data_IF_754162186889
#
_entry.id   IF_754162186889
#
_cell.length_a   1.000
_cell.length_b   1.000
_cell.length_c   1.000
_cell.angle_alpha   90.00
_cell.angle_beta   90.00
_cell.angle_gamma   90.00
#
_symmetry.space_group_name_H-M   'P 1'
#
loop_
_entity.id
_entity.type
_entity.pdbx_description
1 polymer ?
#
# COMPACT_ATOMS: atom_id res chain seq x y z
N UNK A 1 26.75 -1.52 7.15
CA UNK A 1 26.08 -3.19 6.80
C UNK A 1 27.17 -3.99 6.72
N UNK A 2 26.89 -5.51 7.16
CA UNK A 2 27.35 -6.62 7.22
C UNK A 2 27.43 -6.69 5.33
N UNK A 3 29.03 -7.64 5.43
CA UNK A 3 29.03 -8.02 4.17
C UNK A 3 29.22 -9.41 3.63
N UNK A 4 28.13 -10.36 3.02
CA UNK A 4 28.55 -11.95 3.00
C UNK A 4 28.52 -11.67 1.85
N UNK A 5 29.06 -13.69 1.64
CA UNK A 5 29.85 -14.08 0.41
C UNK A 5 29.41 -15.79 0.02
N UNK A 6 28.81 -15.55 -0.88
CA UNK A 6 27.50 -16.70 -0.74
C UNK A 6 27.55 -17.55 -0.07
N UNK A 7 26.34 -16.79 0.80
CA UNK A 7 25.29 -17.78 2.06
C UNK A 7 24.35 -18.53 1.29
N UNK A 8 24.96 -19.79 1.66
CA UNK A 8 23.97 -21.01 1.63
C UNK A 8 22.19 -20.43 1.84
N UNK A 9 21.35 -21.03 1.09
CA UNK A 9 19.86 -21.17 0.96
C UNK A 9 19.50 -20.89 2.45
N UNK A 10 19.81 -22.36 3.19
CA UNK A 10 19.60 -22.60 4.42
C UNK A 10 19.81 -21.32 5.13
N UNK A 11 20.65 -20.35 5.26
CA UNK A 11 21.31 -19.31 6.34
C UNK A 11 19.90 -17.63 5.75
N UNK A 12 19.83 -17.76 3.93
CA UNK A 12 19.16 -16.61 3.97
C UNK A 12 18.37 -15.50 5.03
N UNK A 13 17.21 -17.02 5.42
CA UNK A 13 16.20 -16.28 6.49
C UNK A 13 16.73 -15.92 7.66
N UNK A 14 17.54 -16.15 8.10
CA UNK A 14 18.46 -15.22 9.26
C UNK A 14 19.38 -14.37 9.34
N UNK A 15 20.08 -14.46 8.18
CA UNK A 15 21.20 -13.44 7.95
C UNK A 15 20.28 -12.28 7.15
N UNK A 16 19.28 -12.61 6.12
CA UNK A 16 18.66 -10.87 5.93
C UNK A 16 17.23 -10.94 6.65
N UNK A 17 17.54 -11.59 7.96
CA UNK A 17 16.08 -11.51 8.95
C UNK A 17 15.79 -9.96 9.39
N UNK A 18 14.52 -9.58 9.36
CA UNK A 18 14.03 -8.39 9.16
C UNK A 18 14.15 -8.04 10.25
N UNK A 19 14.18 -6.76 11.23
CA UNK A 19 14.32 -6.01 12.63
C UNK A 19 12.70 -7.14 12.92
N UNK A 20 12.68 -7.07 14.18
CA UNK A 20 11.67 -7.97 14.34
C UNK A 20 11.12 -7.06 15.46
N UNK A 21 9.31 -6.72 14.51
CA UNK A 21 8.28 -6.10 15.72
C UNK A 21 7.78 -6.53 16.80
N UNK A 22 8.11 -6.01 18.26
CA UNK A 22 7.54 -6.89 18.96
C UNK A 22 5.69 -6.76 19.50
N UNK A 23 5.21 -7.64 18.18
CA UNK A 23 3.83 -7.55 17.91
C UNK A 23 2.96 -7.54 19.04
N UNK A 24 3.14 -8.29 19.94
CA UNK A 24 2.30 -8.70 21.31
C UNK A 24 2.35 -7.84 21.96
N UNK A 25 3.54 -6.52 22.17
CA UNK A 25 3.70 -5.86 23.09
C UNK A 25 2.89 -4.34 22.23
N UNK A 26 3.26 -4.92 21.34
CA UNK A 26 2.62 -3.16 20.42
C UNK A 26 0.95 -3.35 20.47
N UNK A 27 0.27 -4.77 20.21
CA UNK A 27 -0.98 -4.93 20.55
C UNK A 27 -1.43 -4.73 22.16
N UNK A 28 -0.59 -4.64 23.19
CA UNK A 28 -0.91 -4.38 24.22
C UNK A 28 -1.18 -2.70 24.64
N UNK A 29 -0.48 -2.34 23.50
CA UNK A 29 -0.45 -0.35 23.88
C UNK A 29 -1.61 0.12 22.97
N UNK A 30 -1.74 -0.63 21.41
CA UNK A 30 -3.04 -0.15 20.62
C UNK A 30 -4.71 -0.80 20.73
N UNK A 31 -4.57 -1.63 21.53
CA UNK A 31 -5.96 -2.19 22.18
C UNK A 31 -6.85 -0.84 22.92
N UNK A 32 -6.22 -0.39 23.97
CA UNK A 32 -6.79 0.29 24.79
C UNK A 32 -6.70 1.68 23.64
N UNK A 33 -6.08 1.70 23.24
CA UNK A 33 -6.51 3.03 21.95
C UNK A 33 -7.84 2.82 21.66
N UNK A 34 -7.45 1.91 20.61
CA UNK A 34 -9.62 1.64 19.82
C UNK A 34 -10.36 1.52 21.03
N UNK A 35 -10.37 0.63 22.13
CA UNK A 35 -11.46 0.91 22.59
C UNK A 35 -11.86 1.85 23.45
N UNK A 36 -11.10 2.45 23.28
CA UNK A 36 -11.11 4.00 24.40
C UNK A 36 -12.06 5.35 22.82
N UNK A 37 -11.61 5.08 21.94
CA UNK A 37 -12.02 5.80 21.09
C UNK A 37 -13.44 4.93 20.06
N UNK A 38 -13.86 3.96 20.66
CA UNK A 38 -15.19 3.61 20.60
C UNK A 38 -16.11 3.85 21.47
N UNK A 39 -15.51 3.89 22.60
CA UNK A 39 -16.53 4.02 23.97
C UNK A 39 -16.85 5.68 23.99
N UNK A 40 -15.80 6.84 23.58
CA UNK A 40 -15.65 8.06 24.14
C UNK A 40 -15.59 8.61 22.57
N UNK A 41 -15.71 8.65 21.39
CA UNK A 41 -15.83 9.05 20.13
C UNK A 41 -15.01 10.82 20.01
N UNK A 42 -15.34 11.40 19.45
CA UNK A 42 -14.83 12.90 19.69
C UNK A 42 -13.77 13.24 20.86
N UNK A 43 -14.19 12.66 22.21
CA UNK A 43 -13.58 13.02 23.74
C UNK A 43 -12.56 12.28 23.21
N UNK A 44 -12.10 10.67 23.06
CA UNK A 44 -10.57 10.14 23.33
C UNK A 44 -10.30 10.85 22.13
N UNK A 45 -10.12 11.54 21.14
CA UNK A 45 -9.50 12.02 20.20
C UNK A 45 -8.34 13.40 20.25
N UNK A 46 -9.42 14.00 21.00
CA UNK A 46 -9.22 14.99 21.62
C UNK A 46 -7.86 14.73 22.55
N UNK A 47 -8.18 14.08 23.24
CA UNK A 47 -7.53 13.56 24.69
C UNK A 47 -6.33 13.21 23.93
N UNK A 48 -6.18 12.01 23.06
CA UNK A 48 -5.00 11.60 22.58
C UNK A 48 -4.21 12.37 21.47
N UNK A 49 -5.11 13.64 21.13
CA UNK A 49 -3.79 14.94 20.40
C UNK A 49 -3.36 15.57 21.27
N UNK A 50 -3.88 15.84 22.25
CA UNK A 50 -2.71 16.45 23.85
C UNK A 50 -1.91 15.71 24.20
N UNK A 51 -1.94 14.06 24.39
CA UNK A 51 -1.29 13.09 25.51
C UNK A 51 0.56 12.70 23.96
N UNK A 52 0.05 12.73 22.88
CA UNK A 52 0.57 12.18 21.87
C UNK A 52 1.42 13.41 20.59
N UNK A 53 0.32 14.10 20.44
CA UNK A 53 0.90 15.79 19.31
C UNK A 53 1.05 16.98 19.92
N UNK A 54 0.83 16.83 21.92
CA UNK A 54 0.66 18.11 22.63
C UNK A 54 -0.47 19.18 21.73
N UNK A 55 -0.90 19.01 21.59
CA UNK A 55 -1.92 19.96 20.98
C UNK A 55 -3.56 20.07 21.55
N UNK A 56 -4.03 21.17 22.78
CA UNK A 56 -5.35 21.17 22.23
C UNK A 56 -6.42 21.63 20.98
N UNK A 57 -6.97 20.63 20.96
CA UNK A 57 -7.41 21.14 19.34
C UNK A 57 -9.18 20.87 19.87
N UNK A 58 -9.89 22.09 19.67
CA UNK A 58 -11.38 22.30 19.91
C UNK A 58 -12.39 21.90 18.44
N UNK A 59 -11.41 21.66 17.18
CA UNK A 59 -12.35 21.30 16.01
C UNK A 59 -11.00 20.08 15.70
N UNK A 60 -11.77 18.93 15.06
CA UNK A 60 -11.16 17.62 14.66
C UNK A 60 -11.17 17.89 13.13
N UNK A 61 -12.08 18.21 12.43
CA UNK A 61 -12.03 18.83 11.27
C UNK A 61 -11.23 20.07 10.48
N UNK A 62 -10.54 20.15 9.51
CA UNK A 62 -10.02 21.17 9.06
C UNK A 62 -10.85 21.73 8.21
N UNK A 63 -11.42 22.88 8.45
CA UNK A 63 -12.76 24.07 7.84
C UNK A 63 -11.71 24.44 6.45
N UNK A 64 -12.84 24.66 5.80
CA UNK A 64 -12.93 25.36 4.34
C UNK A 64 -11.89 26.37 4.08
N UNK A 65 -11.58 27.58 5.16
CA UNK A 65 -10.96 28.32 4.94
C UNK A 65 -9.49 28.11 5.24
N UNK A 66 -9.17 26.98 6.39
CA UNK A 66 -7.57 26.69 6.38
C UNK A 66 -7.20 25.63 4.69
N UNK A 67 -8.19 25.29 4.43
CA UNK A 67 -7.71 24.40 3.13
C UNK A 67 -7.65 25.43 1.55
N UNK A 68 -8.81 26.46 1.88
CA UNK A 68 -8.09 27.53 0.57
C UNK A 68 -6.70 28.58 0.54
N UNK A 69 -6.61 28.90 2.09
CA UNK A 69 -5.48 29.21 2.74
C UNK A 69 -4.34 28.63 2.35
N UNK A 70 -4.42 27.18 2.08
CA UNK A 70 -3.05 26.47 1.97
C UNK A 70 -2.68 26.55 0.26
N UNK A 71 -3.39 27.58 -0.44
CA UNK A 71 -2.49 27.88 -1.50
C UNK A 71 -1.83 28.44 -1.59
N UNK A 72 -2.03 29.76 -0.72
CA UNK A 72 -1.39 30.61 -0.16
C UNK A 72 0.16 30.43 0.42
N UNK A 73 0.28 29.39 1.16
CA UNK A 73 1.23 29.09 1.81
C UNK A 73 1.88 27.94 1.14
N UNK A 74 2.04 27.40 -0.05
CA UNK A 74 3.03 26.54 -0.77
C UNK A 74 3.52 27.28 -1.86
N UNK A 75 5.37 27.01 -2.28
CA UNK A 75 5.50 27.89 -3.42
C UNK A 75 4.94 27.58 -4.68
N UNK A 76 5.47 28.55 -5.51
CA UNK A 76 5.17 27.91 -6.70
C UNK A 76 5.92 27.01 -7.63
N UNK A 77 7.13 26.55 -7.26
CA UNK A 77 7.41 25.13 -7.51
C UNK A 77 7.42 24.32 -7.09
N UNK A 78 7.01 23.95 -5.64
CA UNK A 78 6.44 22.70 -5.03
C UNK A 78 4.82 22.64 -5.84
N UNK A 79 4.21 23.39 -6.12
CA UNK A 79 2.76 23.65 -6.61
C UNK A 79 3.13 22.97 -7.91
N UNK A 80 3.98 23.25 -9.19
CA UNK A 80 4.19 23.05 -10.48
C UNK A 80 4.62 21.69 -10.10
N UNK A 81 5.68 21.08 -9.20
CA UNK A 81 5.98 19.60 -8.84
C UNK A 81 4.91 18.50 -9.02
N UNK A 82 4.17 19.20 -7.73
CA UNK A 82 2.89 18.73 -7.14
C UNK A 82 2.17 18.37 -8.67
N UNK A 83 1.70 19.14 -9.78
CA UNK A 83 0.97 19.19 -10.61
C UNK A 83 1.70 18.16 -11.79
N UNK A 84 3.29 18.14 -11.75
CA UNK A 84 3.33 17.13 -12.64
C UNK A 84 3.42 15.90 -12.35
N UNK A 85 3.68 15.80 -10.78
CA UNK A 85 3.59 14.17 -10.44
C UNK A 85 2.05 13.76 -10.67
N UNK A 86 1.37 14.78 -10.31
CA UNK A 86 -0.32 14.82 -10.12
C UNK A 86 -1.08 13.68 -11.68
N UNK A 87 -0.36 14.68 -12.58
CA UNK A 87 -0.70 14.18 -13.77
C UNK A 87 -0.26 12.72 -14.23
N UNK A 88 1.18 12.23 -14.16
CA UNK A 88 1.41 10.94 -14.55
C UNK A 88 1.07 10.19 -13.37
N UNK A 89 0.54 10.52 -12.50
CA UNK A 89 0.04 9.64 -11.60
C UNK A 89 -1.47 9.06 -11.64
N UNK A 90 -2.34 10.58 -12.34
CA UNK A 90 -3.56 9.75 -12.52
C UNK A 90 -3.36 9.32 -13.75
N UNK A 91 -2.62 9.48 -15.14
CA UNK A 91 -2.41 8.98 -16.45
C UNK A 91 -2.40 7.15 -16.01
N UNK A 92 -1.71 6.92 -15.29
CA UNK A 92 -1.12 5.77 -15.14
C UNK A 92 -1.80 4.55 -14.31
N UNK A 93 -2.77 5.41 -13.18
CA UNK A 93 -3.97 5.14 -12.84
C UNK A 93 -5.27 4.60 -13.38
N UNK A 94 -5.66 5.83 -14.24
CA UNK A 94 -6.24 5.86 -15.28
C UNK A 94 -6.62 4.29 -16.30
N UNK A 95 -5.11 4.32 -16.89
CA UNK A 95 -5.27 3.43 -17.83
C UNK A 95 -5.52 1.74 -16.78
N UNK A 96 -5.44 1.88 -15.46
CA UNK A 96 -5.96 0.25 -15.09
C UNK A 96 -7.20 0.00 -14.86
N UNK A 97 -7.90 0.76 -15.63
CA UNK A 97 -9.97 0.77 -15.56
C UNK A 97 -9.94 -0.42 -16.29
N UNK A 98 -10.80 -1.43 -15.41
CA UNK A 98 -11.19 -2.28 -16.48
C UNK A 98 -12.89 -2.77 -17.06
N UNK A 99 -13.09 -2.55 -18.46
CA UNK A 99 -13.99 -2.63 -18.61
C UNK A 99 -15.38 -3.74 -17.88
N UNK A 100 -16.23 -3.76 -17.80
CA UNK A 100 -17.26 -4.83 -17.68
C UNK A 100 -16.84 -5.65 -18.75
N UNK A 101 -16.75 -7.22 -17.55
CA UNK A 101 -16.63 -8.31 -18.09
C UNK A 101 -17.65 -8.90 -18.70
N UNK A 102 -18.54 -9.59 -20.09
CA UNK A 102 -19.54 -10.12 -20.09
C UNK A 102 -19.28 -11.20 -20.96
N UNK A 103 -20.16 -12.53 -20.37
CA UNK A 103 -19.34 -13.61 -21.25
C UNK A 103 -20.91 -14.36 -21.33
N UNK A 104 -20.73 -14.74 -22.36
CA UNK A 104 -22.20 -15.76 -22.98
C UNK A 104 -21.36 -17.91 -22.75
N UNK A 105 -21.49 -18.10 -21.38
CA UNK A 105 -20.81 -19.44 -20.81
C UNK A 105 -21.33 -20.25 -21.42
N UNK A 106 -22.95 -20.40 -22.06
CA UNK A 106 -23.30 -21.35 -23.33
C UNK A 106 -24.58 -20.58 -23.36
N UNK A 107 -25.49 -21.15 -24.51
CA UNK A 107 -26.35 -20.45 -24.81
C UNK A 107 -27.70 -20.23 -24.09
N UNK A 108 -28.10 -18.85 -23.76
CA UNK A 108 -28.77 -18.31 -23.03
C UNK A 108 -28.60 -18.01 -21.58
N UNK A 109 -27.09 -18.31 -21.11
CA UNK A 109 -26.34 -18.06 -19.68
C UNK A 109 -25.20 -17.40 -20.12
N UNK A 110 -25.52 -16.25 -19.36
CA UNK A 110 -24.89 -15.14 -19.20
C UNK A 110 -24.14 -14.40 -18.16
N UNK A 111 -22.94 -14.80 -17.64
CA UNK A 111 -21.94 -14.13 -16.67
C UNK A 111 -21.11 -12.62 -17.02
N UNK A 112 -21.61 -12.00 -15.83
CA UNK A 112 -20.58 -10.46 -16.08
C UNK A 112 -20.44 -10.37 -14.72
N UNK A 113 -19.70 -9.48 -14.88
CA UNK A 113 -18.36 -8.80 -13.81
C UNK A 113 -18.16 -7.55 -13.74
N UNK A 114 -18.61 -6.77 -12.75
CA UNK A 114 -18.17 -5.27 -13.11
C UNK A 114 -17.15 -4.60 -11.46
N UNK A 115 -16.71 -3.97 -11.82
CA UNK A 115 -16.37 -3.57 -10.70
C UNK A 115 -16.96 -2.09 -10.27
N UNK A 116 -16.93 -1.91 -8.90
CA UNK A 116 -17.41 -1.03 -8.26
C UNK A 116 -16.73 -0.46 -7.08
N UNK A 117 -17.05 0.88 -7.10
CA UNK A 117 -16.14 1.30 -6.22
C UNK A 117 -16.56 1.03 -4.83
N UNK A 118 -15.42 1.18 -3.73
CA UNK A 118 -15.81 1.12 -2.10
C UNK A 118 -16.36 2.39 -1.82
N UNK A 119 -17.78 2.20 -1.10
CA UNK A 119 -18.52 3.25 -0.76
C UNK A 119 -17.48 4.55 0.36
N UNK A 120 -16.86 3.71 1.11
CA UNK A 120 -16.34 4.55 2.26
C UNK A 120 -14.73 4.52 2.45
N UNK A 121 -14.20 5.73 1.81
CA UNK A 121 -12.71 4.99 2.51
C UNK A 121 -12.02 5.82 2.98
N UNK A 122 -11.18 5.56 3.95
CA UNK A 122 -10.28 6.17 4.69
C UNK A 122 -8.62 6.20 4.71
N UNK A 123 -8.42 7.45 4.09
CA UNK A 123 -6.43 7.44 3.27
C UNK A 123 -5.64 8.20 5.35
N UNK A 124 -4.85 7.20 5.63
CA UNK A 124 -4.13 7.43 6.54
C UNK A 124 -3.01 8.24 6.08
N UNK A 125 -2.58 9.82 5.65
CA UNK A 125 -1.90 10.30 5.58
C UNK A 125 -0.49 10.36 7.21
N UNK A 126 0.42 10.23 6.75
CA UNK A 126 1.54 10.34 8.05
C UNK A 126 2.10 11.50 7.88
N UNK A 127 2.27 12.19 9.17
CA UNK A 127 2.94 13.67 9.58
C UNK A 127 3.99 13.58 10.56
N UNK A 128 4.78 14.63 11.14
CA UNK A 128 5.63 14.49 12.24
C UNK A 128 6.54 14.96 11.39
N UNK A 129 8.34 13.96 11.25
CA UNK A 129 9.40 15.39 11.11
C UNK A 129 9.08 15.28 9.57
N UNK A 130 8.19 15.03 8.78
CA UNK A 130 7.93 15.05 7.24
C UNK A 130 6.67 15.30 6.87
N UNK A 131 5.98 15.76 6.16
CA UNK A 131 4.57 16.05 5.89
C UNK A 131 4.46 15.48 4.07
N UNK A 132 4.08 14.10 4.14
CA UNK A 132 4.21 12.49 2.98
C UNK A 132 2.81 13.64 2.16
N UNK A 133 3.04 14.80 1.80
CA UNK A 133 1.91 15.21 0.93
C UNK A 133 1.83 14.28 -0.61
N UNK A 134 3.01 13.91 -1.07
CA UNK A 134 2.67 12.45 -2.05
C UNK A 134 2.09 11.31 -1.70
N UNK A 135 1.68 10.82 -0.44
CA UNK A 135 0.58 10.29 -0.24
C UNK A 135 -0.81 10.26 -0.66
N UNK A 136 -1.09 11.72 -0.39
CA UNK A 136 -2.17 12.27 -0.84
C UNK A 136 -2.44 12.02 -2.45
N UNK A 137 -1.42 11.80 -2.93
CA UNK A 137 -1.66 11.50 -4.32
C UNK A 137 -2.07 9.95 -4.84
N UNK A 138 -0.69 9.35 -4.11
CA UNK A 138 -0.51 8.32 -4.34
C UNK A 138 -2.13 7.10 -3.98
N UNK A 139 -2.44 7.56 -2.89
CA UNK A 139 -3.97 7.27 -2.09
C UNK A 139 -5.22 7.87 -3.02
N UNK A 140 -4.87 9.37 -3.07
CA UNK A 140 -6.16 9.81 -3.31
C UNK A 140 -6.75 9.94 -5.06
N UNK A 141 -5.94 9.61 -5.48
CA UNK A 141 -6.06 9.71 -6.71
C UNK A 141 -6.34 8.69 -7.35
N UNK A 142 -6.05 7.41 -7.15
CA UNK A 142 -6.79 6.21 -7.52
C UNK A 142 -8.42 5.60 -6.68
N UNK A 143 -8.00 6.57 -5.35
CA UNK A 143 -9.41 6.52 -4.59
C UNK A 143 -10.60 7.53 -5.79
N UNK A 144 -10.24 8.83 -6.13
CA UNK A 144 -11.47 9.40 -6.95
C UNK A 144 -11.53 8.63 -8.13
N UNK A 145 -10.30 8.22 -9.22
CA UNK A 145 -10.37 7.57 -10.46
C UNK A 145 -11.64 6.08 -10.43
N UNK A 146 -11.38 5.33 -9.82
CA UNK A 146 -12.40 4.44 -8.76
C UNK A 146 -14.04 5.05 -8.66
N UNK A 147 -14.21 6.24 -8.28
CA UNK A 147 -15.07 6.80 -7.78
C UNK A 147 -15.94 6.33 -6.75
N UNK A 148 -14.97 6.25 -5.85
CA UNK A 148 -15.43 6.28 -3.98
C UNK A 148 -16.05 7.95 -4.13
N UNK A 149 -17.50 7.14 -3.64
CA UNK A 149 -18.11 8.54 -2.76
C UNK A 149 -17.87 9.53 -1.63
N UNK A 150 -17.23 8.89 -0.77
CA UNK A 150 -16.54 9.56 0.20
C UNK A 150 -15.42 8.79 0.84
N UNK A 151 -14.51 10.10 0.69
CA UNK A 151 -12.85 9.90 1.01
C UNK A 151 -12.59 10.86 1.69
N UNK A 152 -12.22 10.44 3.24
CA UNK A 152 -11.77 10.84 4.51
C UNK A 152 -9.96 10.65 4.50
N UNK A 153 -9.49 11.99 4.92
CA UNK A 153 -8.11 11.76 5.12
C UNK A 153 -7.77 12.17 6.71
N UNK A 154 -6.71 11.23 7.51
CA UNK A 154 -6.87 12.04 8.39
C UNK A 154 -5.08 12.22 8.78
N UNK A 155 -4.70 12.96 9.34
CA UNK A 155 -3.17 13.13 9.59
C UNK A 155 -3.31 13.96 10.88
N UNK A 156 -1.89 13.33 11.47
CA UNK A 156 -1.95 14.40 12.46
C UNK A 156 -1.33 15.32 12.60
N UNK A 157 -1.68 16.45 13.59
CA UNK A 157 -1.62 18.31 13.59
C UNK A 157 -0.43 18.25 14.03
N UNK A 158 0.08 19.80 14.06
CA UNK A 158 1.34 20.29 14.47
C UNK A 158 1.37 20.49 15.45
N UNK A 159 2.19 21.08 16.57
CA UNK A 159 1.70 21.73 17.72
C UNK A 159 1.14 22.70 17.69
N UNK A 160 0.95 23.79 16.80
CA UNK A 160 -0.08 24.68 16.24
C UNK A 160 -1.81 24.56 15.98
N UNK A 161 -2.14 23.00 15.72
CA UNK A 161 -3.31 22.38 15.67
C UNK A 161 -3.26 22.41 14.00
N UNK A 162 -2.51 22.57 13.26
CA UNK A 162 -2.39 22.66 11.79
C UNK A 162 -2.46 21.18 11.26
N UNK A 163 -2.67 21.17 10.19
CA UNK A 163 -2.37 20.43 9.26
C UNK A 163 -0.49 21.21 8.14
N UNK A 164 -0.07 20.31 7.87
CA UNK A 164 1.15 21.24 6.79
C UNK A 164 0.14 21.52 5.61
N UNK A 165 0.36 22.74 5.41
CA UNK A 165 0.15 23.23 4.25
C UNK A 165 -0.03 22.58 2.48
N UNK A 166 1.28 21.78 2.73
CA UNK A 166 1.28 21.01 1.34
C UNK A 166 0.58 19.63 1.50
N UNK A 167 0.01 19.32 2.29
CA UNK A 167 -1.27 18.29 2.32
C UNK A 167 -2.37 18.57 2.03
N UNK A 168 -2.93 19.65 2.83
CA UNK A 168 -3.77 20.25 2.60
C UNK A 168 -4.29 21.09 0.99
N UNK A 169 -2.78 21.45 0.42
CA UNK A 169 -2.93 22.22 -1.34
C UNK A 169 -3.52 20.52 -2.08
N UNK A 170 -2.51 19.75 -1.72
CA UNK A 170 -2.59 18.63 -2.32
C UNK A 170 -4.31 17.81 -2.71
N UNK A 171 -4.86 17.83 -1.35
CA UNK A 171 -5.86 17.52 -1.14
C UNK A 171 -6.77 17.64 -2.06
N UNK A 172 -7.01 19.77 -1.84
CA UNK A 172 -7.75 20.09 -2.62
C UNK A 172 -7.69 20.23 -4.09
N UNK A 173 -6.43 20.19 -4.47
CA UNK A 173 -6.02 19.88 -5.96
C UNK A 173 -6.86 18.63 -6.33
N UNK A 174 -6.65 17.85 -5.60
CA UNK A 174 -7.52 16.12 -6.35
C UNK A 174 -9.02 16.39 -5.63
N UNK A 175 -9.62 17.32 -5.00
CA UNK A 175 -10.88 17.42 -4.85
C UNK A 175 -11.29 16.46 -3.53
N UNK A 176 -10.34 16.17 -2.38
CA UNK A 176 -10.67 15.35 -1.53
C UNK A 176 -10.72 16.82 -0.55
N UNK A 177 -11.97 17.41 0.71
CA UNK A 177 -11.99 18.18 1.20
C UNK A 177 -12.06 17.79 3.06
N UNK A 178 -12.11 16.67 2.67
CA UNK A 178 -12.54 15.97 4.34
C UNK A 178 -11.88 15.29 4.77
N UNK A 179 -11.02 16.36 5.96
CA UNK A 179 -9.54 16.37 6.23
C UNK A 179 -9.75 16.39 7.70
N UNK A 180 -9.57 15.48 8.79
CA UNK A 180 -9.71 15.34 10.22
C UNK A 180 -8.24 15.32 10.55
N UNK A 181 -8.12 16.05 11.74
CA UNK A 181 -6.58 16.43 12.17
C UNK A 181 -6.60 15.35 13.23
N UNK A 182 -6.40 14.08 12.98
CA UNK A 182 -6.15 12.99 14.42
C UNK A 182 -4.88 12.04 13.46
N UNK A 183 -4.26 11.93 13.89
CA UNK A 183 -3.00 10.76 13.66
C UNK A 183 -3.01 8.90 14.81
N UNK A 184 -1.66 8.68 14.25
CA UNK A 184 -1.51 7.70 14.82
C UNK A 184 -2.70 6.28 14.77
N UNK A 185 -2.69 5.50 16.09
CA UNK A 185 -3.49 4.79 15.92
C UNK A 185 -4.88 5.08 16.71
N UNK A 186 -4.92 6.46 16.80
CA UNK A 186 -6.56 6.72 16.90
C UNK A 186 -7.58 7.16 16.00
N UNK A 187 -6.30 7.39 14.83
CA UNK A 187 -6.78 7.95 13.47
C UNK A 187 -7.49 6.36 13.00
N UNK A 188 -7.04 5.05 12.98
CA UNK A 188 -7.21 4.14 12.73
C UNK A 188 -8.61 3.81 13.16
N UNK A 189 -8.61 3.89 14.70
CA UNK A 189 -9.47 3.56 15.51
C UNK A 189 -10.94 4.29 15.23
N UNK A 190 -10.89 5.53 14.75
CA UNK A 190 -12.27 6.60 14.31
C UNK A 190 -12.17 6.35 13.07
N UNK A 191 -11.44 5.96 12.47
CA UNK A 191 -11.92 5.72 10.64
C UNK A 191 -12.82 4.38 11.36
N UNK A 192 -12.21 2.92 11.83
CA UNK A 192 -12.60 1.90 12.53
C UNK A 192 -14.41 1.71 12.80
N UNK A 193 -14.74 2.96 14.22
CA UNK A 193 -16.10 2.70 14.74
C UNK A 193 -16.74 3.53 14.50
N UNK A 194 -16.25 4.86 13.91
CA UNK A 194 -16.51 6.05 13.66
C UNK A 194 -16.88 6.84 14.91
N UNK A 195 -16.93 8.42 14.90
CA UNK A 195 -17.03 9.36 15.73
C UNK A 195 -17.74 10.54 15.26
N UNK A 196 -18.01 11.36 15.91
CA UNK A 196 -18.80 12.42 15.83
C UNK A 196 -18.73 13.19 14.75
N UNK A 197 -16.88 13.40 14.68
CA UNK A 197 -16.44 14.28 13.38
C UNK A 197 -15.44 13.51 12.19
N UNK A 198 -15.88 11.81 12.56
CA UNK A 198 -14.93 10.79 11.79
C UNK A 198 -16.38 9.78 11.61
N UNK A 199 -16.56 9.90 9.97
CA UNK A 199 -17.33 8.81 9.67
C UNK A 199 -16.74 7.70 9.84
N UNK A 200 -17.37 6.21 9.86
CA UNK A 200 -17.14 4.55 9.62
C UNK A 200 -16.42 5.11 8.29
N UNK A 201 -15.46 4.24 7.80
CA UNK A 201 -15.32 3.84 6.52
C UNK A 201 -15.33 1.90 6.44
N UNK A 202 -15.53 1.95 4.93
CA UNK A 202 -15.24 0.50 4.90
C UNK A 202 -14.10 -0.06 4.49
N UNK A 203 -13.18 0.40 4.12
CA UNK A 203 -11.29 0.31 3.60
C UNK A 203 -10.46 1.59 4.26
N UNK A 204 -9.22 1.16 5.27
CA UNK A 204 -8.70 2.27 5.55
C UNK A 204 -7.26 1.36 4.58
N UNK A 205 -6.40 2.62 4.52
CA UNK A 205 -5.43 3.12 3.28
C UNK A 205 -4.53 3.75 4.15
N UNK A 206 -3.22 3.41 3.42
CA UNK A 206 -2.38 4.16 3.86
C UNK A 206 -0.93 3.69 5.17
N UNK A 207 0.35 4.25 4.42
CA UNK A 207 1.64 4.00 5.34
C UNK A 207 1.34 4.45 6.93
N UNK A 208 2.05 4.00 7.64
CA UNK A 208 2.18 4.23 8.89
C UNK A 208 3.58 3.73 9.85
N UNK A 209 3.29 4.09 10.68
CA UNK A 209 4.46 3.46 12.33
C UNK A 209 4.15 2.25 12.45
N UNK A 210 4.53 1.44 12.99
CA UNK A 210 4.46 -0.15 13.90
C UNK A 210 3.02 0.15 14.65
N UNK A 211 2.87 1.21 15.37
CA UNK A 211 0.99 1.40 16.21
C UNK A 211 0.16 1.56 15.31
N UNK A 212 0.49 2.13 13.81
CA UNK A 212 -1.04 2.29 12.82
C UNK A 212 -1.14 1.32 12.53
N UNK A 213 0.02 0.74 12.08
CA UNK A 213 0.28 -0.68 10.98
C UNK A 213 -0.90 -1.76 11.74
N UNK A 214 -0.74 -2.25 13.62
CA UNK A 214 -1.20 -2.97 14.41
C UNK A 214 -2.93 -2.64 14.33
N UNK A 215 -3.02 -1.36 14.67
CA UNK A 215 -4.08 -0.26 14.90
C UNK A 215 -4.98 -1.16 13.38
N UNK A 216 -4.57 -0.74 12.05
CA UNK A 216 -5.01 -1.68 10.77
C UNK A 216 -5.43 -2.81 10.75
N UNK A 217 -4.83 -3.82 11.38
CA UNK A 217 -4.48 -5.42 11.58
C UNK A 217 -5.49 -5.72 12.67
N UNK A 218 -6.19 -4.83 13.72
CA UNK A 218 -6.83 -4.92 14.58
C UNK A 218 -8.24 -4.41 13.90
N UNK A 219 -8.54 -3.57 13.10
CA UNK A 219 -9.81 -2.70 12.74
C UNK A 219 -10.39 -3.81 11.89
N UNK A 220 -9.55 -5.13 11.27
CA UNK A 220 -10.32 -6.27 9.90
C UNK A 220 -10.72 -6.89 11.12
N UNK A 221 -10.68 -7.20 12.44
CA UNK A 221 -11.53 -7.87 13.26
C UNK A 221 -13.17 -7.02 13.64
N UNK A 222 -13.31 -5.98 13.38
CA UNK A 222 -14.74 -5.03 13.33
C UNK A 222 -15.12 -4.75 11.74
N UNK A 223 -14.91 -5.99 10.91
CA UNK A 223 -14.82 -5.71 9.47
C UNK A 223 -14.41 -4.73 8.72
N UNK A 224 -13.89 -3.99 9.43
CA UNK A 224 -13.09 -2.92 8.19
C UNK A 224 -11.69 -3.41 7.30
N UNK A 225 -12.19 -3.68 6.14
CA UNK A 225 -10.95 -3.95 5.35
C UNK A 225 -9.51 -2.74 5.66
N UNK A 226 -8.43 -3.34 5.11
CA UNK A 226 -7.15 -2.58 5.08
C UNK A 226 -6.65 -2.54 3.60
N UNK A 227 -5.73 -1.68 3.21
CA UNK A 227 -4.95 -1.92 1.96
C UNK A 227 -4.35 -3.23 2.48
N UNK A 228 -3.23 -3.23 3.16
CA UNK A 228 -2.02 -4.19 3.18
C UNK A 228 -1.64 -4.16 4.76
N UNK A 229 -1.10 -5.37 5.14
CA UNK A 229 -0.29 -5.39 6.48
C UNK A 229 1.18 -4.88 5.64
N UNK A 230 1.50 -3.78 6.75
CA UNK A 230 3.09 -3.43 6.15
C UNK A 230 4.03 -3.03 7.77
N UNK A 231 5.61 -3.27 7.25
CA UNK A 231 6.21 -3.31 8.09
C UNK A 231 7.08 -1.94 7.59
N UNK A 232 8.72 -1.70 8.51
CA UNK A 232 9.31 -0.42 7.65
C UNK A 232 9.41 -0.51 6.51
N UNK A 233 9.73 0.56 6.43
CA UNK A 233 10.67 0.50 4.50
C UNK A 233 11.68 -0.25 4.58
N UNK A 234 11.76 -1.25 3.19
CA UNK A 234 13.19 -1.80 2.28
C UNK A 234 13.23 -1.54 1.18
N UNK A 235 14.37 -1.39 0.84
CA UNK A 235 14.91 -1.78 -0.77
C UNK A 235 15.86 -2.84 -0.91
N UNK A 236 15.77 -3.12 -1.50
CA UNK A 236 16.91 -4.14 -2.41
C UNK A 236 17.52 -3.69 -3.60
N UNK A 237 18.68 -3.62 -3.74
CA UNK A 237 19.25 -3.29 -5.02
C UNK A 237 20.30 -4.53 -5.74
N UNK A 238 19.75 -4.91 -6.85
CA UNK A 238 20.72 -6.27 -7.42
C UNK A 238 21.05 -5.21 -8.74
N UNK A 239 22.33 -5.06 -8.44
CA UNK A 239 23.39 -4.37 -9.04
C UNK A 239 24.90 -4.84 -9.62
N UNK A 240 25.78 -5.24 -10.90
CA UNK A 240 27.16 -5.55 -11.21
C UNK A 240 27.53 -4.56 -10.95
N UNK A 241 29.10 -5.09 -12.06
CA UNK A 241 29.71 -4.00 -12.73
C UNK A 241 29.81 -3.03 -13.54
N UNK A 242 28.32 -2.64 -14.30
CA UNK A 242 28.09 -2.04 -15.46
C UNK A 242 27.14 -0.88 -14.36
N UNK A 243 26.52 -1.11 -13.31
CA UNK A 243 25.98 -0.15 -12.34
C UNK A 243 27.02 1.15 -11.92
N UNK A 244 26.49 2.43 -11.53
CA UNK A 244 27.51 2.94 -10.98
C UNK A 244 27.53 3.11 -9.27
N UNK A 245 28.45 2.81 -8.76
CA UNK A 245 28.64 2.80 -7.29
C UNK A 245 27.51 3.86 -6.94
N UNK A 246 28.09 5.00 -6.86
CA UNK A 246 27.16 6.64 -6.39
C UNK A 246 26.32 6.25 -6.10
N UNK A 247 24.81 5.65 -7.22
CA UNK A 247 23.93 5.79 -7.59
C UNK A 247 23.33 4.15 -6.56
N UNK A 248 23.94 3.36 -6.78
CA UNK A 248 23.67 2.10 -5.90
C UNK A 248 23.34 2.86 -4.28
N UNK A 249 24.45 3.34 -4.05
CA UNK A 249 24.78 4.18 -2.54
C UNK A 249 23.44 4.98 -2.44
N UNK A 250 23.14 6.11 -3.12
CA UNK A 250 22.32 6.98 -2.90
C UNK A 250 20.85 6.43 -3.14
N UNK A 251 20.27 5.25 -3.77
CA UNK A 251 19.38 4.50 -3.54
C UNK A 251 18.92 3.84 -2.03
N UNK A 252 19.91 3.09 -1.65
CA UNK A 252 19.97 2.38 -0.16
C UNK A 252 19.53 3.73 0.77
N UNK A 253 20.77 4.61 0.42
CA UNK A 253 20.40 5.75 1.56
C UNK A 253 19.00 5.95 1.90
N UNK A 254 18.63 6.65 0.27
CA UNK A 254 17.14 7.12 0.20
C UNK A 254 15.97 6.45 1.10
N UNK A 255 16.53 4.70 1.24
CA UNK A 255 15.39 4.08 1.71
C UNK A 255 16.11 3.82 3.94
N UNK A 256 17.10 4.06 3.81
CA UNK A 256 17.91 3.57 4.79
C UNK A 256 17.65 5.08 5.61
N UNK A 257 17.10 6.34 5.30
CA UNK A 257 16.99 7.55 6.15
C UNK A 257 14.90 7.63 6.77
N UNK A 258 14.49 6.66 6.16
CA UNK A 258 13.25 6.42 6.98
C UNK A 258 12.96 6.19 8.13
N UNK A 259 13.73 5.12 8.61
CA UNK A 259 13.76 5.03 9.83
C UNK A 259 14.51 4.00 10.41
N UNK A 260 14.65 4.04 11.45
CA UNK A 260 15.77 3.07 12.69
C UNK A 260 15.74 1.97 12.25
N UNK A 261 14.29 1.20 11.47
CA UNK A 261 13.71 0.09 11.29
C UNK A 261 14.30 -0.55 9.79
N UNK A 262 14.35 0.52 9.18
CA UNK A 262 14.49 0.43 7.71
C UNK A 262 15.57 -0.32 7.63
N UNK A 263 15.36 -1.74 6.66
CA UNK A 263 16.45 -1.95 5.89
C UNK A 263 17.08 -2.19 4.55
N UNK A 264 18.17 -1.95 3.80
CA UNK A 264 18.46 -1.97 3.11
C UNK A 264 19.38 -3.30 2.88
N UNK A 265 18.99 -3.78 1.03
CA UNK A 265 19.86 -4.92 0.75
C UNK A 265 20.63 -4.83 -0.42
N UNK A 266 21.80 -5.11 -0.42
CA UNK A 266 22.32 -4.69 -2.00
C UNK A 266 23.02 -6.75 -2.21
N UNK A 267 22.30 -6.89 -3.37
CA UNK A 267 22.95 -8.01 -3.99
C UNK A 267 23.83 -7.72 -5.37
N UNK A 268 25.07 -8.76 -5.79
CA UNK A 268 25.95 -8.26 -6.35
C UNK A 268 26.98 -9.30 -6.84
N UNK A 269 27.40 -9.82 -8.00
CA UNK A 269 28.33 -10.78 -8.15
C UNK A 269 29.43 -10.58 -7.84
N UNK A 270 29.73 -9.28 -7.70
CA UNK A 270 31.36 -8.78 -7.71
C UNK A 270 31.16 -8.03 -5.80
N UNK A 271 32.17 -8.78 -4.89
CA UNK A 271 33.02 -8.71 -4.31
C UNK A 271 33.69 -7.04 -3.95
N UNK A 272 34.19 -6.56 -5.43
CA UNK A 272 35.16 -5.43 -5.74
C UNK A 272 33.99 -4.46 -6.00
N UNK A 273 33.07 -5.04 -6.50
CA UNK A 273 31.63 -3.63 -6.70
C UNK A 273 30.87 -3.06 -4.96
N UNK A 274 30.93 -4.42 -4.13
CA UNK A 274 30.21 -4.15 -2.97
C UNK A 274 31.38 -3.55 -2.27
N UNK A 275 32.49 -3.56 -2.39
CA UNK A 275 33.19 -2.36 -1.39
C UNK A 275 33.40 -1.22 -2.32
N UNK A 276 33.00 -0.70 -3.31
CA UNK A 276 32.91 0.46 -3.50
C UNK A 276 31.62 0.82 -3.35
N UNK A 277 30.78 0.60 -3.41
CA UNK A 277 29.16 0.85 -3.05
C UNK A 277 29.08 0.60 -1.42
N UNK A 278 29.88 0.02 -0.80
CA UNK A 278 30.13 0.55 0.72
C UNK A 278 31.01 1.52 1.32
N UNK A 279 32.36 1.81 0.16
CA UNK A 279 32.13 2.87 0.30
C UNK A 279 31.67 4.36 0.10
N UNK A 280 31.44 4.16 -1.04
CA UNK A 280 29.69 5.43 -1.44
C UNK A 280 29.21 5.67 -0.13
N UNK A 281 28.35 4.72 0.60
CA UNK A 281 27.62 4.74 1.32
C UNK A 281 28.16 5.43 2.49
N UNK A 282 29.78 4.95 3.34
CA UNK A 282 30.10 5.95 3.81
C UNK A 282 30.40 7.84 3.63
N UNK A 283 30.73 7.63 2.55
CA UNK A 283 31.26 9.09 1.88
C UNK A 283 29.98 9.91 1.67
N UNK A 284 28.59 9.54 1.41
CA UNK A 284 27.17 10.05 1.17
C UNK A 284 26.60 10.23 2.78
N UNK A 285 26.18 9.17 3.62
CA UNK A 285 25.92 9.30 4.70
C UNK A 285 26.05 10.33 5.53
N UNK A 286 27.43 10.53 5.76
CA UNK A 286 27.74 11.80 6.34
C UNK A 286 27.45 13.10 5.64
N UNK A 287 26.98 12.96 4.39
CA UNK A 287 25.81 14.71 4.05
C UNK A 287 24.55 14.67 4.47
N UNK A 288 24.04 13.66 4.85
CA UNK A 288 22.66 13.50 5.35
C UNK A 288 22.38 14.32 6.54
N UNK A 289 21.41 14.73 6.37
CA UNK A 289 20.47 15.45 7.47
C UNK A 289 20.17 14.87 8.40
N UNK A 290 19.62 13.78 8.30
CA UNK A 290 18.74 12.41 8.69
C UNK A 290 20.20 11.32 8.67
N UNK A 291 21.69 11.64 8.94
CA UNK A 291 22.61 10.37 8.94
C UNK A 291 22.27 9.58 10.36
N UNK A 292 21.82 9.67 11.35
CA UNK A 292 21.43 8.94 12.48
C UNK A 292 20.95 8.28 12.28
N UNK A 293 19.57 8.25 11.66
CA UNK A 293 18.76 7.61 11.54
C UNK A 293 18.98 6.27 10.20
N UNK A 294 19.69 7.13 9.62
CA UNK A 294 20.67 6.33 8.17
C UNK A 294 21.57 4.83 8.95
N UNK A 295 22.10 5.33 9.72
CA UNK A 295 23.14 4.98 10.43
C UNK A 295 22.39 3.51 11.32
N UNK A 296 21.87 3.82 11.78
CA UNK A 296 20.73 2.63 12.83
C UNK A 296 20.06 1.46 11.91
N UNK A 297 19.58 2.35 10.66
CA UNK A 297 19.09 1.68 9.50
C UNK A 297 20.00 0.00 8.93
N UNK A 298 21.38 1.11 8.48
CA UNK A 298 22.55 0.60 8.10
C UNK A 298 23.08 -0.97 8.99
N UNK A 299 22.81 -0.91 9.89
CA UNK A 299 23.46 -1.86 11.29
C UNK A 299 22.46 -2.75 11.00
N UNK A 300 21.55 -2.98 10.47
CA UNK A 300 20.72 -4.17 10.12
C UNK A 300 20.49 -4.48 8.77
N UNK A 301 21.15 -4.02 7.80
CA UNK A 301 21.60 -3.97 6.51
C UNK A 301 22.08 -4.88 6.05
N UNK A 302 22.44 -5.67 4.94
CA UNK A 302 23.62 -6.31 4.44
C UNK A 302 23.54 -6.25 3.40
N UNK A 303 25.10 -6.55 2.93
CA UNK A 303 25.46 -6.26 0.93
C UNK A 303 26.09 -7.97 1.14
N UNK A 304 25.57 -8.75 -0.22
CA UNK A 304 25.23 -10.20 -0.22
C UNK A 304 26.25 -10.06 -1.70
N UNK A 305 27.02 -10.40 -1.86
CA UNK A 305 28.51 -11.25 -3.13
C UNK A 305 27.32 -12.53 -3.38
N UNK A 306 27.12 -12.72 -4.65
CA UNK A 306 26.53 -13.85 -4.98
C UNK A 306 26.58 -14.05 -6.45
N UNK A 307 27.90 -14.70 -6.65
CA UNK A 307 28.31 -15.53 -8.24
C UNK A 307 27.33 -15.86 -8.93
N UNK A 308 26.50 -16.22 -8.85
CA UNK A 308 25.65 -17.14 -9.66
C UNK A 308 24.59 -16.43 -9.40
N UNK A 309 24.43 -16.17 -10.39
CA UNK A 309 22.19 -15.27 -11.43
C UNK A 309 21.39 -15.81 -11.12
N UNK A 310 21.14 -17.19 -10.68
CA UNK A 310 20.07 -17.75 -10.89
C UNK A 310 19.58 -17.64 -8.92
N UNK A 311 21.06 -18.08 -7.90
CA UNK A 311 20.87 -18.15 -6.90
C UNK A 311 20.86 -17.07 -6.62
N UNK A 312 21.32 -16.31 -6.80
CA UNK A 312 20.86 -14.30 -6.67
C UNK A 312 19.52 -14.04 -6.95
N UNK A 313 18.86 -14.46 -7.88
CA UNK A 313 17.45 -14.14 -8.42
C UNK A 313 16.08 -14.98 -7.63
N UNK A 314 16.98 -16.12 -6.96
CA UNK A 314 16.27 -17.05 -6.17
C UNK A 314 16.36 -16.23 -4.66
N UNK A 315 17.43 -15.49 -4.17
CA UNK A 315 17.39 -15.39 -2.92
C UNK A 315 16.56 -13.55 -3.09
N UNK A 316 16.78 -13.09 -4.32
CA UNK A 316 15.95 -11.66 -4.12
C UNK A 316 13.95 -12.26 -4.20
N UNK A 317 13.86 -13.12 -4.73
CA UNK A 317 12.87 -13.84 -4.64
C UNK A 317 11.84 -14.12 -3.01
N UNK A 318 13.32 -15.15 -2.98
CA UNK A 318 12.93 -15.34 -1.11
C UNK A 318 12.93 -14.14 -0.43
N UNK A 319 13.50 -13.57 -0.61
CA UNK A 319 13.26 -11.99 0.58
C UNK A 319 12.13 -11.12 -0.38
N UNK A 320 11.64 -11.40 -1.34
CA UNK A 320 10.25 -10.42 -1.95
C UNK A 320 10.45 -9.07 -0.83
N UNK A 321 11.23 -7.98 -1.74
CA UNK A 321 11.54 -6.77 -1.07
C UNK A 321 10.55 -5.90 -1.64
N UNK A 322 9.94 -4.86 -0.56
CA UNK A 322 9.28 -3.65 -1.14
C UNK A 322 10.02 -3.04 -2.33
N UNK A 323 10.65 -2.44 -2.32
CA UNK A 323 11.31 -1.99 -3.71
C UNK A 323 12.49 -2.69 -3.93
N UNK A 324 12.46 -2.61 -5.44
CA UNK A 324 13.50 -3.27 -6.35
C UNK A 324 14.10 -2.99 -7.47
N UNK A 325 15.56 -2.40 -7.13
CA UNK A 325 16.08 -1.70 -8.04
C UNK A 325 17.08 -2.94 -8.76
N UNK A 326 16.69 -3.14 -10.15
CA UNK A 326 17.61 -3.69 -10.36
C UNK A 326 18.42 -2.94 -11.95
N UNK A 327 19.71 -3.22 -11.86
CA UNK A 327 20.78 -2.66 -11.94
C UNK A 327 22.19 -3.31 -12.56
N UNK A 328 21.61 -4.07 -13.63
CA UNK A 328 22.68 -5.14 -14.08
C UNK A 328 22.64 -4.86 -16.11
N UNK A 329 23.28 -5.72 -16.25
CA UNK A 329 23.88 -5.91 -17.81
C UNK A 329 22.58 -6.26 -18.86
N UNK A 330 22.19 -7.30 -18.02
CA UNK A 330 20.62 -7.68 -18.80
C UNK A 330 19.62 -7.56 -18.20
N UNK A 331 19.03 -6.23 -17.62
CA UNK A 331 18.42 -5.90 -16.81
C UNK A 331 16.56 -5.96 -17.05
N UNK A 332 16.43 -6.71 -18.57
CA UNK A 332 14.84 -6.82 -18.65
C UNK A 332 14.88 -8.80 -18.32
N UNK A 333 16.10 -9.23 -18.70
CA UNK A 333 15.96 -10.58 -18.60
C UNK A 333 15.96 -10.86 -16.58
N UNK A 334 16.86 -10.30 -16.05
CA UNK A 334 16.60 -10.09 -15.02
C UNK A 334 15.42 -10.08 -14.04
N UNK A 335 14.56 -8.79 -14.64
CA UNK A 335 13.07 -8.31 -14.35
C UNK A 335 12.42 -9.25 -14.30
N UNK A 336 12.28 -10.13 -15.69
CA UNK A 336 11.34 -11.34 -16.18
C UNK A 336 11.46 -12.45 -14.95
N UNK A 337 12.44 -12.75 -14.66
CA UNK A 337 12.95 -13.78 -13.62
C UNK A 337 11.90 -13.60 -11.78
N UNK A 338 11.93 -12.27 -12.23
CA UNK A 338 11.43 -11.42 -10.59
C UNK A 338 9.75 -11.84 -10.64
N UNK A 339 9.10 -12.22 -9.43
CA UNK A 339 7.57 -13.16 -9.14
C UNK A 339 7.31 -12.39 -7.58
N UNK A 340 8.29 -12.07 -6.99
CA UNK A 340 8.31 -10.99 -5.55
C UNK A 340 8.65 -10.32 -5.14
N UNK A 341 8.16 -8.61 -5.87
CA UNK A 341 8.44 -7.25 -5.40
C UNK A 341 7.37 -6.78 -4.98
N UNK A 342 7.40 -5.48 -4.26
CA UNK A 342 5.55 -5.10 -4.33
C UNK A 342 6.54 -3.91 -5.90
N UNK A 343 7.59 -2.85 -6.19
CA UNK A 343 7.66 -2.31 -7.24
C UNK A 343 9.25 -2.57 -7.63
N UNK A 344 9.58 -2.87 -8.74
CA UNK A 344 10.74 -2.77 -9.80
C UNK A 344 10.97 -1.59 -10.67
N UNK A 345 12.69 -1.71 -10.50
CA UNK A 345 12.95 -0.09 -10.80
C UNK A 345 14.19 -0.77 -11.40
N UNK A 346 13.89 -0.46 -13.15
CA UNK A 346 15.18 -1.22 -14.42
C UNK A 346 15.95 -0.21 -14.65
N UNK A 347 17.18 -0.04 -14.37
CA UNK A 347 17.82 0.22 -15.27
C UNK A 347 18.74 1.28 -14.14
N UNK A 348 19.90 1.96 -14.37
CA UNK A 348 20.98 2.83 -13.76
C UNK A 348 20.27 3.90 -13.36
N UNK A 349 19.29 4.59 -14.37
CA UNK A 349 18.60 5.81 -14.27
C UNK A 349 17.21 5.79 -13.39
N UNK A 350 17.10 4.86 -12.88
CA UNK A 350 15.44 4.49 -12.65
C UNK A 350 15.50 4.23 -10.94
N UNK A 351 15.70 5.82 -10.27
CA UNK A 351 15.69 5.40 -8.76
C UNK A 351 14.49 5.01 -8.11
N UNK A 352 14.49 4.88 -7.29
CA UNK A 352 12.93 4.38 -6.14
C UNK A 352 12.45 6.02 -5.88
N UNK A 353 13.04 6.78 -5.64
CA UNK A 353 12.37 7.98 -5.22
C UNK A 353 11.85 8.68 -6.70
N UNK A 354 12.00 7.99 -7.85
CA UNK A 354 10.96 8.56 -9.08
C UNK A 354 9.79 7.63 -8.53
N UNK A 355 9.73 6.50 -8.72
CA UNK A 355 8.48 6.24 -7.99
C UNK A 355 7.86 6.69 -7.14
N UNK A 356 8.25 6.65 -5.99
CA UNK A 356 7.72 7.12 -4.63
C UNK A 356 7.00 8.74 -4.96
N UNK A 357 7.85 9.79 -5.55
CA UNK A 357 7.17 10.91 -6.07
C UNK A 357 6.60 11.56 -7.35
N UNK A 358 6.94 10.74 -8.01
CA UNK A 358 6.66 11.03 -9.84
C UNK A 358 6.10 10.30 -10.71
N UNK A 359 7.09 9.16 -11.03
CA UNK A 359 6.60 8.48 -12.20
C UNK A 359 5.67 8.04 -12.55
N UNK A 360 4.55 7.66 -11.61
CA UNK A 360 3.01 7.44 -11.98
C UNK A 360 2.59 6.01 -11.28
N UNK A 361 3.68 5.09 -10.54
CA UNK A 361 3.51 4.06 -10.18
C UNK A 361 3.04 4.62 -8.61
N UNK A 362 2.39 3.62 -7.46
CA UNK A 362 2.16 3.77 -6.27
C UNK A 362 3.47 3.43 -5.11
N UNK A 363 3.58 4.17 -4.25
CA UNK A 363 4.74 4.09 -3.10
C UNK A 363 4.03 3.23 -2.10
N UNK A 364 2.84 2.97 -1.92
CA UNK A 364 2.17 2.59 -1.08
C UNK A 364 2.28 0.66 -1.40
N UNK A 365 3.64 -0.09 -1.23
CA UNK A 365 4.10 -1.18 -1.09
C UNK A 365 3.66 -2.08 -0.05
N UNK A 366 3.76 -3.30 -0.07
CA UNK A 366 3.77 -4.09 0.68
C UNK A 366 5.35 -4.34 0.83
N UNK A 367 5.65 -4.31 2.88
CA UNK A 367 6.50 -4.39 3.23
C UNK A 367 6.94 -5.71 3.88
N UNK A 368 8.17 -5.93 4.55
CA UNK A 368 8.23 -7.35 5.23
C UNK A 368 8.28 -8.73 4.78
N UNK A 369 8.47 -8.38 3.40
CA UNK A 369 7.90 -9.95 2.39
C UNK A 369 6.45 -10.07 2.13
N UNK A 370 5.88 -9.28 2.48
CA UNK A 370 4.51 -9.32 2.15
C UNK A 370 4.13 -8.84 0.57
N UNK A 371 4.90 -8.44 -0.39
CA UNK A 371 4.73 -8.78 -1.71
C UNK A 371 4.92 -10.29 -2.55
N UNK A 372 5.11 -11.42 -1.33
CA UNK A 372 4.87 -12.73 -1.99
C UNK A 372 2.98 -12.88 -2.35
N UNK A 373 2.19 -12.23 -1.38
CA UNK A 373 0.97 -12.71 -1.63
C UNK A 373 -0.19 -11.03 -1.75
N UNK A 374 0.56 -10.02 -1.41
CA UNK A 374 0.01 -8.54 -1.83
C UNK A 374 0.44 -8.03 -3.31
N UNK A 375 0.03 -7.30 -3.41
CA UNK A 375 -0.01 -6.04 -4.51
C UNK A 375 -0.06 -4.77 -3.65
N UNK A 376 0.84 -4.37 -4.70
CA UNK A 376 1.23 -1.84 -4.03
C UNK A 376 -0.69 -1.87 -3.88
N UNK A 377 -0.53 -0.48 -4.01
CA UNK A 377 -1.75 -0.08 -4.11
C UNK A 377 -2.15 0.51 -5.24
N UNK A 378 -3.41 0.30 -6.08
CA UNK A 378 -3.46 0.52 -7.55
C UNK A 378 -4.97 0.96 -7.48
N UNK A 379 -5.62 1.10 -8.73
CA UNK A 379 -7.37 1.20 -8.89
C UNK A 379 -8.04 -0.16 -8.38
N UNK A 380 -7.71 -0.78 -8.32
CA UNK A 380 -8.10 -2.28 -7.98
C UNK A 380 -8.58 -2.37 -6.56
N UNK A 381 -7.50 -1.74 -6.04
CA UNK A 381 -7.90 -1.39 -4.18
C UNK A 381 -8.69 -0.49 -3.44
N UNK A 382 -9.52 -0.04 -4.85
CA UNK A 382 -10.52 0.99 -4.17
C UNK A 382 -11.98 0.32 -4.62
N UNK A 383 -11.45 -0.75 -5.33
CA UNK A 383 -13.01 -1.46 -5.87
C UNK A 383 -13.00 -2.81 -5.61
N UNK A 384 -14.53 -3.52 -5.61
CA UNK A 384 -14.96 -4.62 -5.59
C UNK A 384 -15.39 -5.03 -6.75
N UNK A 385 -15.14 -6.68 -6.92
CA UNK A 385 -15.83 -7.08 -8.44
C UNK A 385 -17.23 -7.97 -7.94
N UNK A 386 -18.19 -7.31 -8.82
CA UNK A 386 -19.16 -8.22 -8.40
C UNK A 386 -19.84 -9.02 -9.12
N UNK A 387 -20.11 -10.18 -9.42
CA UNK A 387 -20.85 -11.25 -10.35
C UNK A 387 -22.12 -10.85 -10.74
N UNK A 388 -22.38 -10.68 -11.69
CA UNK A 388 -24.21 -10.88 -12.02
C UNK A 388 -24.19 -12.02 -13.21
N UNK A 389 -25.59 -12.64 -13.04
CA UNK A 389 -25.99 -13.96 -13.88
C UNK A 389 -27.04 -13.37 -14.70
N UNK A 390 -27.55 -13.59 -15.60
CA UNK A 390 -28.77 -13.77 -16.16
C UNK A 390 -28.59 -15.32 -17.18
N UNK A 391 -29.84 -16.10 -16.51
CA UNK A 391 -30.01 -17.25 -17.14
C UNK A 391 -31.51 -17.17 -18.34
N UNK A 392 -31.83 -17.27 -19.51
CA UNK A 392 -32.92 -17.73 -19.83
C UNK A 392 -33.44 -18.42 -20.02
N UNK A 393 -34.83 -18.68 -20.29
CA UNK A 393 -35.55 -19.90 -20.15
C UNK A 393 -35.11 -21.01 -21.21
N UNK A 394 -34.65 -20.89 -22.01
CA UNK A 394 -33.70 -21.60 -22.84
C UNK A 394 -32.37 -22.19 -22.49
N UNK A 395 -31.98 -21.10 -21.53
CA UNK A 395 -30.12 -21.57 -21.01
C UNK A 395 -30.25 -22.51 -19.68
N UNK A 396 -31.57 -22.14 -19.25
CA UNK A 396 -32.43 -22.89 -17.91
C UNK A 396 -32.34 -24.40 -18.48
N UNK A 397 -33.45 -24.67 -19.24
CA UNK A 397 -33.68 -26.25 -19.82
C UNK A 397 -32.56 -26.38 -20.23
N UNK A 398 -31.38 -26.08 -20.44
CA UNK A 398 -30.20 -26.79 -20.54
C UNK A 398 -29.43 -26.96 -19.69
N UNK A 399 -29.04 -25.71 -19.30
CA UNK A 399 -28.42 -25.98 -17.74
C UNK A 399 -28.81 -26.39 -16.88
N UNK A 400 -30.44 -26.36 -16.24
CA UNK A 400 -30.66 -27.24 -15.37
C UNK A 400 -30.89 -28.73 -14.87
N UNK A 401 -30.51 -29.35 -16.03
CA UNK A 401 -29.97 -30.82 -15.43
C UNK A 401 -29.01 -31.16 -14.73
N UNK A 402 -27.98 -30.30 -15.64
CA UNK A 402 -26.46 -31.06 -14.83
C UNK A 402 -26.77 -29.92 -13.09
N UNK A 403 -26.99 -28.84 -12.94
CA UNK A 403 -27.56 -28.24 -11.87
C UNK A 403 -28.21 -29.19 -10.73
N UNK A 404 -29.02 -30.19 -11.34
CA UNK A 404 -30.24 -31.00 -10.82
C UNK A 404 -29.16 -32.15 -10.37
N UNK A 405 -28.32 -32.87 -10.63
CA UNK A 405 -26.86 -33.46 -10.75
C UNK A 405 -26.23 -33.57 -9.40
N UNK A 406 -25.56 -32.51 -9.94
CA UNK A 406 -24.48 -32.07 -8.85
C UNK A 406 -25.56 -31.32 -7.54
N UNK A 407 -26.23 -30.69 -7.62
CA UNK A 407 -26.72 -30.66 -6.04
C UNK A 407 -27.65 -32.19 -5.36
N UNK A 408 -27.89 -32.83 -5.87
CA UNK A 408 -28.40 -34.23 -5.76
C UNK A 408 -26.80 -35.11 -5.16
N UNK A 409 -25.70 -35.27 -5.60
CA UNK A 409 -24.89 -35.76 -5.34
C UNK A 409 -24.08 -34.90 -4.29
N UNK A 410 -24.54 -33.59 -3.98
CA UNK A 410 -23.81 -32.88 -2.54
C UNK A 410 -24.49 -32.82 -1.62
N UNK A 411 -26.07 -33.72 -2.11
CA UNK A 411 -27.19 -33.86 -0.77
C UNK A 411 -27.52 -32.55 -0.46
N UNK A 412 -27.81 -31.56 -1.89
CA UNK A 412 -28.34 -30.41 -1.24
C UNK A 412 -29.76 -30.55 -1.94
N UNK A 413 -30.79 -31.25 -1.42
CA UNK A 413 -32.14 -31.13 -2.05
C UNK A 413 -32.64 -29.70 -2.32
N UNK A 414 -32.53 -28.89 -1.52
CA UNK A 414 -33.49 -27.56 -1.66
C UNK A 414 -32.73 -26.75 -2.82
N UNK A 415 -31.07 -26.44 -2.90
CA UNK A 415 -30.62 -26.45 -4.20
C UNK A 415 -31.50 -26.64 -5.60
N UNK A 416 -31.38 -28.31 -5.51
CA UNK A 416 -31.75 -28.98 -6.57
C UNK A 416 -33.56 -28.39 -6.84
N UNK A 417 -34.22 -28.54 -6.36
CA UNK A 417 -35.39 -28.21 -6.03
C UNK A 417 -35.73 -26.65 -6.96
N UNK A 418 -34.78 -25.66 -6.26
CA UNK A 418 -34.93 -24.81 -6.70
C UNK A 418 -34.63 -24.50 -8.51
N UNK A 419 -34.32 -25.66 -9.00
CA UNK A 419 -34.29 -25.85 -10.24
C UNK A 419 -35.18 -26.44 -10.88
N UNK A 420 -35.58 -27.57 -10.54
CA UNK A 420 -36.69 -28.49 -10.62
C UNK A 420 -37.83 -27.49 -10.78
N UNK A 421 -38.05 -27.13 -9.86
CA UNK A 421 -39.50 -26.24 -10.19
C UNK A 421 -39.24 -25.30 -11.10
N UNK A 422 -38.36 -24.68 -11.14
CA UNK A 422 -38.43 -23.75 -12.80
C UNK A 422 -38.75 -24.40 -14.04
N UNK A 423 -37.96 -25.52 -14.24
CA UNK A 423 -38.08 -26.43 -15.07
C UNK A 423 -39.29 -27.08 -15.31
N UNK A 424 -40.19 -27.60 -14.15
CA UNK A 424 -41.71 -28.01 -14.72
C UNK A 424 -42.41 -26.83 -14.46
N UNK A 425 -42.59 -25.94 -14.18
CA UNK A 425 -43.29 -24.51 -14.71
C UNK A 425 -43.43 -24.13 -16.75
N UNK A 426 -42.13 -24.32 -17.35
CA UNK A 426 -41.56 -23.90 -18.24
C UNK A 426 -41.87 -25.14 -19.29
N UNK A 427 -41.96 -27.09 -19.12
CA UNK A 427 -42.41 -27.80 -19.40
C UNK A 427 -44.36 -27.42 -19.04
N UNK A 428 -44.68 -27.20 -18.45
CA UNK A 428 -46.23 -26.83 -17.99
C UNK A 428 -46.43 -25.55 -19.21
N UNK A 429 -45.86 -24.80 -19.23
CA UNK A 429 -46.37 -23.82 -19.89
C UNK A 429 -45.94 -23.95 -21.28
N UNK A 430 -45.34 -25.09 -22.14
CA UNK A 430 -45.37 -25.78 -23.39
C UNK A 430 -46.37 -26.33 -24.14
N UNK A 431 -46.75 -27.16 -22.87
CA UNK A 431 -48.08 -27.34 -23.70
C UNK A 431 -49.38 -26.70 -23.78
#
# INVERSE_FOLDING_TARGET
MQLLVNPSPEKWKKELARPVQKTKEINKIVKPILKKVERSGDKALKKFAQEYDHVHLENLLVSEAEIQASAGLVSKELKDAIQVAKVNIERFHAAQVQPELIEEVMPGVICRRKSVPIQRVGLYIPGGTAPLFSTVLMLGIPAKLAGCPEIVICSPPNREGKIHPAILYTASLIGINKIVKVGGAQAVAALTFGTESVPKVDKIFGPGNQYVTAAKQLATKYGVAIDMPAGPSEVLVYADETAVPAFVASDLLSQAEHGIDSQVVLVTPSEKFAKKVLKEINDQVEKLPRKDIAYKALENSTAVVMEDQEEALALINDYAPEHLIIAVENEEEAAAAIYNAGSVFIGNFTPESAGDYASGTNHTLPTYGYARNYSGVSLDSFVKKITYQKITAEGLIKLGPVVEVMAANELLEAHKNAVTIRLNYLKEKKK
#
